data_IF_241088324387
#
_entry.id   IF_241088324387
#
_cell.length_a   1.000
_cell.length_b   1.000
_cell.length_c   1.000
_cell.angle_alpha   90.00
_cell.angle_beta   90.00
_cell.angle_gamma   90.00
#
_symmetry.space_group_name_H-M   'P 1'
#
loop_
_entity.id
_entity.type
_entity.pdbx_description
1 polymer ?
#
# COMPACT_ATOMS: atom_id res chain seq x y z
N UNK A 1 -21.42 11.73 10.07
CA UNK A 1 -20.71 10.50 10.60
C UNK A 1 -20.32 9.69 8.96
N UNK A 2 -18.96 10.13 8.91
CA UNK A 2 -18.35 9.38 7.31
C UNK A 2 -17.85 8.49 7.38
N UNK A 3 -17.84 7.28 6.93
CA UNK A 3 -17.07 6.03 6.66
C UNK A 3 -16.52 5.17 5.26
N UNK A 4 -15.46 4.84 5.55
CA UNK A 4 -15.42 4.69 3.68
C UNK A 4 -15.06 2.47 4.30
N UNK A 5 -15.02 1.84 3.35
CA UNK A 5 -14.84 0.54 3.18
C UNK A 5 -13.21 0.45 2.96
N UNK A 6 -12.30 -0.34 3.77
CA UNK A 6 -11.33 -0.48 3.59
C UNK A 6 -10.54 -1.30 2.05
N UNK A 7 -10.83 -0.76 1.58
CA UNK A 7 -10.17 -1.73 -0.20
C UNK A 7 -9.52 -0.73 -0.70
N UNK A 8 -7.88 -1.29 -1.51
CA UNK A 8 -6.87 -0.59 -1.80
C UNK A 8 -6.49 0.24 -1.09
N UNK A 9 -5.90 -0.25 0.20
CA UNK A 9 -5.03 0.32 1.52
C UNK A 9 -4.52 -0.30 1.90
N UNK A 10 -2.94 -0.16 2.06
CA UNK A 10 -1.81 -0.99 2.98
C UNK A 10 -1.83 -0.69 4.20
N UNK A 11 -1.78 -1.51 5.53
CA UNK A 11 -1.13 -1.83 7.00
C UNK A 11 0.38 -1.62 7.06
N UNK A 12 0.97 -0.63 7.87
CA UNK A 12 2.19 -0.72 7.95
C UNK A 12 2.28 -1.22 9.29
N UNK A 13 2.94 -2.04 10.06
CA UNK A 13 3.02 -2.29 11.00
C UNK A 13 4.35 -2.87 11.42
N UNK A 14 5.28 -2.62 12.48
CA UNK A 14 6.70 -3.04 12.40
C UNK A 14 7.36 -3.08 11.83
N UNK A 15 7.43 -2.27 10.31
CA UNK A 15 8.53 -2.06 9.06
C UNK A 15 7.79 -3.37 8.70
N UNK A 16 6.71 -3.55 8.70
CA UNK A 16 5.96 -4.52 7.58
C UNK A 16 4.92 -4.24 6.47
N UNK A 17 4.80 -3.97 5.38
CA UNK A 17 3.76 -3.69 4.63
C UNK A 17 2.72 -4.75 4.23
N UNK A 18 1.65 -4.86 5.36
CA UNK A 18 0.50 -5.56 4.57
C UNK A 18 -0.61 -4.85 3.72
N UNK A 19 -1.29 -5.79 2.56
CA UNK A 19 -2.43 -5.54 2.12
C UNK A 19 -3.33 -6.56 1.95
N UNK A 20 -4.23 -6.50 1.67
CA UNK A 20 -5.47 -7.78 1.30
C UNK A 20 -5.85 -7.27 -0.05
N UNK A 21 -6.07 -8.48 -1.11
CA UNK A 21 -6.51 -8.41 -2.43
C UNK A 21 -7.42 -9.92 -2.18
N UNK A 22 -8.71 -9.55 -3.00
CA UNK A 22 -9.42 -10.77 -3.63
C UNK A 22 -10.42 -10.10 -4.63
N UNK A 23 -11.09 -11.52 -4.96
CA UNK A 23 -11.92 -11.33 -6.24
C UNK A 23 -13.23 -12.45 -5.91
N UNK A 24 -14.25 -11.62 -6.64
CA UNK A 24 -15.56 -11.61 -5.88
C UNK A 24 -16.03 -13.46 -6.96
N UNK A 25 -15.81 -14.55 -6.04
CA UNK A 25 -16.42 -15.47 -7.38
C UNK A 25 -18.27 -15.95 -7.53
N UNK A 26 -18.81 -15.94 -8.47
CA UNK A 26 -19.75 -16.24 -9.59
C UNK A 26 -20.11 -17.52 -9.96
N UNK A 27 -21.18 -17.93 -10.19
CA UNK A 27 -21.42 -18.92 -10.78
C UNK A 27 -20.63 -19.86 -11.93
N UNK A 28 -20.09 -18.58 -12.93
CA UNK A 28 -19.83 -18.79 -14.22
C UNK A 28 -18.37 -18.19 -13.95
N UNK A 29 -17.58 -18.15 -12.92
CA UNK A 29 -16.49 -17.71 -12.39
C UNK A 29 -15.28 -18.72 -13.39
N UNK A 30 -14.26 -18.38 -13.91
CA UNK A 30 -13.17 -19.01 -14.12
C UNK A 30 -11.75 -19.05 -13.44
N UNK A 31 -11.47 -20.37 -12.61
CA UNK A 31 -10.63 -20.13 -11.45
C UNK A 31 -9.41 -19.00 -12.09
N UNK A 32 -8.63 -19.30 -12.82
CA UNK A 32 -7.50 -18.67 -13.40
C UNK A 32 -7.70 -16.88 -13.65
N UNK A 33 -8.79 -16.80 -13.90
CA UNK A 33 -9.32 -15.32 -14.24
C UNK A 33 -9.56 -14.57 -12.95
N UNK A 34 -9.85 -14.99 -11.78
CA UNK A 34 -10.23 -14.77 -10.67
C UNK A 34 -8.49 -14.58 -9.65
N UNK A 35 -7.62 -15.16 -10.39
CA UNK A 35 -6.26 -15.49 -9.40
C UNK A 35 -5.60 -14.47 -9.95
N UNK A 36 -5.98 -14.32 -11.52
CA UNK A 36 -5.33 -13.00 -12.20
C UNK A 36 -6.15 -11.71 -11.97
N UNK A 37 -7.30 -11.43 -11.49
CA UNK A 37 -7.87 -10.27 -11.52
C UNK A 37 -7.31 -10.22 -9.94
N UNK A 38 -7.10 -10.90 -8.83
CA UNK A 38 -6.29 -10.81 -7.05
C UNK A 38 -4.96 -10.36 -7.91
N UNK A 39 -4.09 -10.91 -8.67
CA UNK A 39 -2.84 -10.29 -8.87
C UNK A 39 -2.88 -8.74 -9.79
N UNK A 40 -4.05 -8.81 -10.57
CA UNK A 40 -3.75 -7.04 -11.16
C UNK A 40 -4.27 -6.04 -10.11
N UNK A 41 -5.38 -6.40 -9.26
CA UNK A 41 -5.23 -5.57 -7.69
C UNK A 41 -4.16 -5.59 -7.06
N UNK A 42 -3.34 -6.02 -6.64
CA UNK A 42 -2.32 -6.62 -6.10
C UNK A 42 -0.88 -5.04 -6.52
N UNK A 43 -1.13 -5.60 -7.80
CA UNK A 43 -0.11 -4.92 -8.63
C UNK A 43 0.56 -3.54 -8.34
N UNK A 44 -0.49 -2.57 -8.05
CA UNK A 44 -0.03 -1.05 -7.43
C UNK A 44 0.59 -1.24 -6.25
N UNK A 45 -0.07 -2.10 -5.27
CA UNK A 45 0.61 -2.04 -3.80
C UNK A 45 2.57 -2.14 -4.41
N UNK A 46 2.75 -3.13 -5.34
CA UNK A 46 3.87 -4.02 -5.51
C UNK A 46 4.71 -2.76 -6.31
N UNK A 47 4.27 -2.37 -7.15
CA UNK A 47 4.72 -0.90 -7.61
C UNK A 47 4.83 0.10 -7.12
N UNK A 48 3.98 0.40 -5.91
CA UNK A 48 4.66 1.60 -4.90
C UNK A 48 5.50 1.13 -3.90
N UNK A 49 5.88 0.25 -3.51
CA UNK A 49 7.31 -0.57 -2.68
C UNK A 49 8.13 -0.69 -3.60
N UNK A 50 8.37 -1.10 -5.09
CA UNK A 50 9.52 -0.49 -5.63
C UNK A 50 10.48 0.39 -5.88
N UNK A 51 9.05 1.22 -6.09
CA UNK A 51 9.53 2.70 -6.38
C UNK A 51 10.02 3.09 -5.23
N UNK A 52 8.96 2.92 -3.71
CA UNK A 52 9.50 3.46 -2.68
C UNK A 52 11.38 3.22 -2.09
N UNK A 53 11.33 2.12 -2.79
CA UNK A 53 13.03 1.15 -2.59
C UNK A 53 13.96 2.15 -3.35
N UNK A 54 13.49 2.89 -4.45
CA UNK A 54 14.33 3.11 -5.56
C UNK A 54 15.00 4.70 -5.33
N UNK A 55 13.57 5.33 -4.36
CA UNK A 55 13.81 6.77 -4.21
C UNK A 55 14.35 6.64 -2.83
N UNK A 56 16.07 7.14 -2.33
CA UNK A 56 16.11 7.58 -0.73
C UNK A 56 14.66 7.91 0.16
N UNK A 57 14.61 7.44 0.92
CA UNK A 57 13.77 7.89 2.10
C UNK A 57 13.26 9.07 2.44
N UNK A 58 12.74 9.90 2.14
CA UNK A 58 12.53 11.40 1.96
C UNK A 58 11.72 11.38 3.24
N UNK A 59 12.63 11.80 4.46
CA UNK A 59 12.15 12.39 5.65
C UNK A 59 11.17 13.57 5.04
N UNK A 60 10.19 13.49 5.17
CA UNK A 60 9.57 14.47 4.90
C UNK A 60 8.85 15.96 6.54
N UNK A 61 9.98 16.41 5.97
CA UNK A 61 10.06 18.11 7.36
C UNK A 61 8.51 18.60 6.92
N UNK A 62 7.35 18.05 7.84
CA UNK A 62 6.54 18.86 7.79
C UNK A 62 6.47 19.90 8.58
N UNK A 63 7.01 20.90 8.04
CA UNK A 63 6.52 22.80 8.31
C UNK A 63 6.83 22.56 10.19
N UNK A 64 8.14 23.16 10.45
CA UNK A 64 8.30 24.20 11.30
C UNK A 64 9.73 24.55 11.05
N UNK A 65 9.85 26.25 11.13
CA UNK A 65 11.33 26.35 10.91
C UNK A 65 12.28 26.98 12.18
N UNK A 66 13.10 26.16 12.56
CA UNK A 66 13.84 26.41 13.53
C UNK A 66 13.50 25.16 14.65
N UNK A 67 14.59 24.35 15.28
CA UNK A 67 14.45 23.80 16.37
C UNK A 67 14.65 22.04 15.96
N UNK A 68 15.78 21.21 16.55
CA UNK A 68 16.12 19.25 16.64
C UNK A 68 16.70 19.26 15.81
N UNK A 69 17.73 19.30 14.96
CA UNK A 69 18.99 18.37 14.64
C UNK A 69 20.41 19.46 15.26
N UNK A 70 20.52 19.80 16.28
CA UNK A 70 21.73 19.57 16.63
C UNK A 70 22.15 18.55 17.93
N UNK A 71 22.20 17.32 17.73
CA UNK A 71 23.05 16.00 18.16
C UNK A 71 22.63 14.64 17.80
N UNK A 72 23.47 14.37 16.45
CA UNK A 72 23.90 13.40 16.44
C UNK A 72 25.10 13.84 15.62
#
# INVERSE_FOLDING_TARGET
MDTGIIIRTAHIKNGELGFQVGATLLYDSIPRKEYRETLNKASAFRATVEQSETKAPYYQSDCDSNLIIKNI
#
